data_IF_698197692484
#
_entry.id   IF_698197692484
#
_cell.length_a   1.000
_cell.length_b   1.000
_cell.length_c   1.000
_cell.angle_alpha   90.00
_cell.angle_beta   90.00
_cell.angle_gamma   90.00
#
_symmetry.space_group_name_H-M   'P 1'
#
loop_
_entity.id
_entity.type
_entity.pdbx_description
1 polymer ?
#
# COMPACT_ATOMS: atom_id res chain seq x y z
N UNK A 1 42.59 4.29 45.93
CA UNK A 1 41.51 3.33 45.96
C UNK A 1 40.35 4.63 45.21
N UNK A 2 39.83 5.57 45.62
CA UNK A 2 39.35 6.21 44.93
C UNK A 2 39.21 6.36 43.29
N UNK A 3 40.29 6.75 42.94
CA UNK A 3 40.63 6.71 41.41
C UNK A 3 40.43 5.40 41.13
N UNK A 4 40.62 4.40 40.93
CA UNK A 4 40.73 3.00 40.00
C UNK A 4 39.06 2.74 40.48
N UNK A 5 38.47 3.81 41.44
CA UNK A 5 36.83 2.74 41.67
C UNK A 5 35.88 4.11 40.61
N UNK A 6 36.38 5.45 40.84
CA UNK A 6 36.15 5.95 39.57
C UNK A 6 36.09 5.72 37.68
N UNK A 7 37.31 4.71 37.58
CA UNK A 7 37.50 4.06 36.09
C UNK A 7 36.70 3.18 35.85
N UNK A 8 36.94 2.34 37.08
CA UNK A 8 35.64 1.07 36.37
C UNK A 8 34.09 1.79 36.42
N UNK A 9 33.46 2.56 37.15
CA UNK A 9 32.57 3.28 36.77
C UNK A 9 32.44 3.90 35.79
N UNK A 10 33.01 4.81 35.46
CA UNK A 10 33.00 5.11 33.67
C UNK A 10 33.50 4.21 32.98
N UNK A 11 34.01 3.02 33.18
CA UNK A 11 33.85 1.72 31.70
C UNK A 11 32.49 1.22 31.88
N UNK A 12 31.31 1.41 32.79
CA UNK A 12 30.22 1.07 32.82
C UNK A 12 29.56 1.33 32.31
N UNK A 13 29.56 3.24 32.54
CA UNK A 13 28.70 4.03 31.51
C UNK A 13 29.31 4.11 30.21
N UNK A 14 30.27 3.99 30.02
CA UNK A 14 30.68 4.15 28.70
C UNK A 14 30.09 2.75 27.79
N UNK A 15 29.98 1.34 28.67
CA UNK A 15 29.18 -0.11 28.00
C UNK A 15 27.90 0.28 27.86
N UNK A 16 27.24 0.83 28.83
CA UNK A 16 25.76 0.92 28.61
C UNK A 16 25.36 2.00 27.47
N UNK A 17 26.52 2.70 27.31
CA UNK A 17 26.24 4.12 26.26
C UNK A 17 26.39 3.30 24.91
N UNK A 18 27.02 2.22 24.57
CA UNK A 18 27.51 1.48 23.60
C UNK A 18 26.31 0.86 23.10
N UNK A 19 26.07 0.06 24.09
CA UNK A 19 24.92 -0.59 24.30
C UNK A 19 23.69 -0.49 23.70
N UNK A 20 23.33 0.65 23.94
CA UNK A 20 22.43 1.25 24.03
C UNK A 20 22.00 2.17 22.56
N UNK A 21 23.56 2.88 22.29
CA UNK A 21 23.77 2.90 20.79
C UNK A 21 23.85 2.09 19.92
N UNK A 22 23.85 0.28 20.15
CA UNK A 22 23.66 -0.60 19.25
C UNK A 22 22.80 -1.01 19.09
N UNK A 23 21.57 -1.03 20.29
CA UNK A 23 20.46 -1.11 20.06
C UNK A 23 19.28 -0.15 19.53
N UNK A 24 19.79 1.13 19.31
CA UNK A 24 19.18 2.51 18.89
C UNK A 24 19.21 2.33 17.17
N UNK A 25 20.80 1.35 17.29
CA UNK A 25 21.31 1.50 15.39
C UNK A 25 20.71 0.11 14.41
N UNK A 26 19.94 -0.98 15.67
CA UNK A 26 19.11 -1.97 15.39
C UNK A 26 18.62 -1.33 14.06
N UNK A 27 18.90 -2.04 13.01
CA UNK A 27 18.20 -2.14 11.23
C UNK A 27 16.79 -1.73 11.32
N UNK A 28 16.32 -0.68 10.71
CA UNK A 28 14.86 -0.56 10.40
C UNK A 28 15.05 -1.81 9.32
N UNK A 29 14.36 -2.81 10.05
CA UNK A 29 14.18 -3.83 8.93
C UNK A 29 13.09 -3.43 7.85
N UNK A 30 13.49 -3.20 6.59
CA UNK A 30 12.58 -2.84 5.60
C UNK A 30 11.92 -4.07 5.04
N UNK A 31 10.63 -3.81 4.39
CA UNK A 31 10.37 -4.63 3.74
C UNK A 31 10.27 -4.09 2.34
N UNK A 32 11.43 -5.75 1.50
CA UNK A 32 11.13 -5.21 0.05
C UNK A 32 10.55 -5.18 -1.01
N UNK A 33 10.60 -4.24 -1.93
CA UNK A 33 9.64 -4.02 -2.61
C UNK A 33 9.01 -4.83 -3.27
N UNK A 34 9.64 -5.83 -3.57
CA UNK A 34 9.56 -7.12 -4.02
C UNK A 34 8.45 -7.81 -3.26
N UNK A 35 8.78 -8.03 -2.32
CA UNK A 35 7.60 -8.87 -1.82
C UNK A 35 6.49 -8.12 -1.33
N UNK A 36 6.18 -6.73 -1.59
CA UNK A 36 4.92 -6.00 -1.23
C UNK A 36 4.32 -5.63 -2.92
N UNK A 37 5.08 -6.02 -3.86
CA UNK A 37 4.57 -6.41 -5.32
C UNK A 37 4.03 -7.37 -5.46
N UNK A 38 4.57 -8.55 -4.97
CA UNK A 38 4.14 -10.01 -4.75
C UNK A 38 2.82 -10.06 -3.87
N UNK A 39 2.80 -9.48 -3.23
CA UNK A 39 1.28 -9.13 -2.59
C UNK A 39 0.29 -8.75 -2.51
N UNK A 40 0.78 -7.82 -3.58
CA UNK A 40 -0.21 -7.16 -4.38
C UNK A 40 -0.95 -7.75 -5.19
N UNK A 41 -0.18 -8.53 -5.86
CA UNK A 41 -0.44 -9.70 -7.39
C UNK A 41 -1.14 -10.84 -6.84
N UNK A 42 -1.01 -11.41 -5.97
CA UNK A 42 -1.74 -12.25 -4.94
C UNK A 42 -3.07 -11.64 -4.61
N UNK A 43 -3.34 -10.87 -5.08
CA UNK A 43 -5.11 -10.45 -5.02
C UNK A 43 -5.80 -10.18 -5.60
N UNK A 44 -4.82 -10.11 -6.78
CA UNK A 44 -5.54 -10.17 -8.32
C UNK A 44 -5.94 -11.77 -8.65
N UNK A 45 -6.68 -11.37 -9.50
CA UNK A 45 -8.29 -10.72 -9.98
C UNK A 45 -8.96 -10.59 -8.63
N UNK A 46 -9.94 -9.10 -8.82
CA UNK A 46 -10.73 -8.21 -7.60
C UNK A 46 -11.45 -8.08 -8.70
N UNK A 47 -12.71 -9.17 -8.08
CA UNK A 47 -14.39 -9.27 -8.80
C UNK A 47 -15.07 -8.47 -7.75
N UNK A 48 -15.98 -7.55 -8.26
CA UNK A 48 -16.98 -6.91 -7.53
C UNK A 48 -18.25 -6.45 -8.23
N UNK A 49 -19.40 -7.36 -7.41
CA UNK A 49 -20.68 -6.93 -8.07
C UNK A 49 -21.48 -6.00 -7.56
N UNK A 50 -21.99 -5.33 -8.26
CA UNK A 50 -23.45 -4.45 -7.71
C UNK A 50 -24.54 -3.98 -8.63
N UNK A 51 -25.38 -3.48 -7.96
CA UNK A 51 -26.69 -4.11 -8.60
C UNK A 51 -27.06 -3.76 -10.27
N UNK A 52 -26.21 -3.17 -10.93
CA UNK A 52 -26.42 -2.73 -12.47
C UNK A 52 -24.72 -3.47 -13.28
N UNK A 53 -23.95 -4.32 -12.62
CA UNK A 53 -23.18 -4.89 -13.21
C UNK A 53 -21.88 -5.72 -12.41
N UNK A 54 -20.39 -5.77 -13.23
CA UNK A 54 -20.00 -6.42 -12.29
C UNK A 54 -18.49 -5.79 -12.71
N UNK A 55 -17.71 -5.77 -12.17
CA UNK A 55 -16.18 -4.96 -12.14
C UNK A 55 -15.09 -5.81 -12.42
N UNK A 56 -14.34 -6.10 -12.57
CA UNK A 56 -12.89 -7.20 -12.61
C UNK A 56 -11.77 -6.30 -12.98
N UNK A 57 -10.68 -6.25 -12.01
CA UNK A 57 -9.06 -5.88 -12.06
C UNK A 57 -8.59 -7.15 -12.79
N UNK A 58 -7.49 -7.00 -12.79
CA UNK A 58 -6.91 -7.94 -13.32
C UNK A 58 -5.43 -7.49 -13.63
N UNK A 59 -4.61 -8.34 -13.91
CA UNK A 59 -2.88 -7.67 -14.46
C UNK A 59 -2.31 -6.78 -13.87
N UNK A 60 -2.27 -6.32 -12.27
CA UNK A 60 -1.61 -5.57 -11.63
C UNK A 60 -0.28 -5.70 -12.24
N UNK A 61 0.18 -3.99 -12.54
CA UNK A 61 1.70 -3.73 -11.71
C UNK A 61 1.67 -2.79 -10.90
N UNK A 62 2.52 -2.63 -10.05
CA UNK A 62 2.72 -1.85 -8.95
C UNK A 62 4.05 -1.63 -8.33
N UNK A 63 4.08 0.23 -8.15
CA UNK A 63 5.64 0.64 -7.96
C UNK A 63 5.33 1.61 -7.03
N UNK A 64 6.40 1.97 -6.41
CA UNK A 64 6.81 3.10 -5.32
C UNK A 64 6.92 4.23 -5.85
N UNK A 65 5.81 5.46 -5.62
CA UNK A 65 6.30 6.86 -5.98
C UNK A 65 6.23 7.93 -5.27
N UNK A 66 6.47 8.98 -4.54
CA UNK A 66 6.76 9.76 -3.74
C UNK A 66 6.56 9.23 -2.40
N UNK A 67 7.22 7.97 -2.26
CA UNK A 67 6.35 7.65 -0.65
C UNK A 67 5.42 6.56 -0.62
N UNK A 68 4.63 6.24 -1.81
CA UNK A 68 3.38 6.02 -1.88
C UNK A 68 3.57 4.82 -2.85
N UNK A 69 2.63 3.66 -2.50
CA UNK A 69 2.13 2.40 -3.44
C UNK A 69 1.29 2.81 -4.52
N UNK A 70 1.72 3.01 -5.77
CA UNK A 70 0.91 3.09 -7.10
C UNK A 70 0.70 1.46 -7.61
N UNK A 71 -0.71 1.58 -7.63
CA UNK A 71 -0.98 0.25 -8.67
C UNK A 71 -1.41 0.92 -9.42
N UNK A 72 -1.33 0.18 -10.87
CA UNK A 72 -2.44 0.04 -11.90
C UNK A 72 -2.59 -1.02 -12.48
N UNK A 73 -4.08 -1.02 -12.62
CA UNK A 73 -4.38 -2.63 -12.90
C UNK A 73 -5.42 -2.28 -14.25
N UNK A 74 -5.24 -3.40 -15.02
CA UNK A 74 -6.97 -3.59 -16.27
C UNK A 74 -7.92 -3.64 -15.76
N UNK A 75 -8.86 -3.15 -16.20
CA UNK A 75 -10.43 -3.77 -15.89
C UNK A 75 -11.54 -3.41 -16.63
N UNK A 76 -12.17 -4.88 -16.66
CA UNK A 76 -13.31 -5.14 -17.17
C UNK A 76 -14.46 -4.73 -16.34
N UNK A 77 -15.70 -4.05 -17.18
CA UNK A 77 -16.94 -3.55 -16.69
C UNK A 77 -17.92 -3.92 -17.41
N UNK A 78 -18.79 -4.63 -16.90
CA UNK A 78 -19.98 -6.06 -17.36
C UNK A 78 -21.19 -4.58 -17.08
N UNK A 79 -21.74 -3.96 -17.44
CA UNK A 79 -22.59 -3.28 -17.25
C UNK A 79 -23.85 -2.92 -18.24
N UNK A 80 -24.88 -3.25 -17.84
CA UNK A 80 -26.18 -3.06 -18.49
C UNK A 80 -26.10 -3.35 -19.85
N UNK A 81 -25.73 -4.52 -20.06
CA UNK A 81 -25.40 -5.34 -21.81
C UNK A 81 -24.45 -4.01 -22.36
N UNK A 82 -23.45 -3.22 -22.14
CA UNK A 82 -22.27 -2.90 -22.54
C UNK A 82 -20.89 -3.48 -21.54
N UNK A 83 -20.14 -3.80 -22.57
CA UNK A 83 -18.32 -4.00 -21.72
C UNK A 83 -17.50 -3.27 -22.17
N UNK A 84 -17.31 -2.19 -20.78
CA UNK A 84 -16.43 -1.29 -20.87
C UNK A 84 -14.76 -1.86 -20.25
N UNK A 85 -13.85 -1.31 -20.97
CA UNK A 85 -12.25 -2.08 -20.58
C UNK A 85 -11.37 -0.56 -20.45
N UNK A 86 -10.57 -0.77 -19.90
CA UNK A 86 -9.39 0.12 -19.73
C UNK A 86 -8.37 0.08 -18.91
N UNK A 87 -7.66 0.70 -17.94
CA UNK A 87 -7.23 0.96 -16.64
C UNK A 87 -7.67 1.65 -15.85
N UNK A 88 -7.42 1.50 -15.13
CA UNK A 88 -7.52 2.35 -13.71
C UNK A 88 -5.87 2.46 -12.70
N UNK A 89 -5.54 3.24 -12.26
CA UNK A 89 -4.28 4.04 -11.39
C UNK A 89 -5.00 3.94 -10.52
N UNK A 90 -4.50 3.46 -9.31
CA UNK A 90 -4.27 3.22 -7.71
C UNK A 90 -3.28 4.05 -6.82
N UNK A 91 -3.36 5.54 -6.51
CA UNK A 91 -2.77 5.64 -5.31
C UNK A 91 -2.92 5.22 -3.83
N UNK A 92 -2.22 4.48 -2.78
CA UNK A 92 -2.81 4.00 -1.80
C UNK A 92 -1.50 4.11 -0.97
N UNK A 93 -1.81 4.50 0.10
CA UNK A 93 -0.87 4.29 1.59
C UNK A 93 -0.61 2.96 2.61
N UNK A 94 0.55 2.75 2.76
CA UNK A 94 1.36 1.18 3.33
C UNK A 94 0.57 1.86 5.05
N UNK A 95 -0.20 0.92 5.49
CA UNK A 95 -0.33 1.11 6.95
C UNK A 95 0.59 -0.32 7.55
N UNK A 96 1.31 -0.26 8.31
CA UNK A 96 1.19 -1.65 9.28
C UNK A 96 0.91 -1.20 10.40
N UNK A 97 0.66 -2.28 11.00
CA UNK A 97 -0.20 -2.42 12.29
C UNK A 97 0.88 -3.69 13.47
N UNK A 98 1.03 -2.67 14.19
CA UNK A 98 2.80 -3.81 14.76
C UNK A 98 2.13 -4.39 15.87
N UNK A 99 0.47 -4.38 16.10
CA UNK A 99 0.17 -5.67 17.21
C UNK A 99 0.12 -7.03 16.36
N UNK A 100 -0.70 -6.77 15.22
CA UNK A 100 -0.78 -8.44 14.82
C UNK A 100 0.26 -8.36 13.58
N UNK A 101 1.52 -7.88 13.35
CA UNK A 101 2.50 -7.50 12.29
C UNK A 101 1.80 -7.78 11.21
N UNK A 102 1.04 -7.16 10.92
CA UNK A 102 0.36 -6.93 9.57
C UNK A 102 0.61 -5.91 8.78
N UNK A 103 0.96 -5.68 7.20
CA UNK A 103 0.99 -4.99 6.43
C UNK A 103 -0.74 -4.20 5.78
N UNK A 104 -1.55 -3.43 5.78
CA UNK A 104 -2.51 -2.94 4.96
C UNK A 104 -2.19 -1.84 4.16
N UNK A 105 -3.37 -1.96 2.63
CA UNK A 105 -2.84 -1.13 2.02
C UNK A 105 -4.14 -0.14 2.26
N UNK A 106 -4.49 0.89 2.27
CA UNK A 106 -5.40 2.26 2.73
C UNK A 106 -5.10 3.21 1.97
N UNK A 107 -6.39 3.91 2.06
CA UNK A 107 -6.18 5.15 1.45
C UNK A 107 -6.36 5.11 0.00
N UNK A 108 -7.27 4.12 -0.45
CA UNK A 108 -7.26 4.25 -2.36
C UNK A 108 -7.55 5.37 -3.16
N UNK A 109 -6.80 6.11 -3.39
CA UNK A 109 -7.60 6.95 -4.61
C UNK A 109 -7.31 6.74 -5.68
N UNK A 110 -8.09 6.64 -6.57
CA UNK A 110 -8.23 7.20 -8.06
C UNK A 110 -7.50 7.81 -8.35
N UNK A 111 -6.41 8.19 -9.37
CA UNK A 111 -5.37 9.02 -9.58
C UNK A 111 -5.81 8.54 -11.77
N UNK A 112 -5.74 7.95 -12.26
CA UNK A 112 -6.12 7.76 -13.51
C UNK A 112 -7.31 6.59 -13.75
N UNK A 113 -7.80 6.82 -14.68
CA UNK A 113 -8.68 5.90 -15.09
C UNK A 113 -8.78 6.38 -17.19
N UNK A 114 -8.66 5.39 -17.81
CA UNK A 114 -9.00 5.31 -19.30
C UNK A 114 -10.06 4.49 -19.47
N UNK A 115 -10.75 4.96 -20.32
CA UNK A 115 -11.73 3.89 -21.00
C UNK A 115 -11.07 3.92 -22.77
N UNK A 116 -11.28 2.25 -23.14
CA UNK A 116 -10.30 1.95 -24.59
C UNK A 116 -9.56 2.61 -25.15
N UNK A 117 -8.42 2.78 -23.86
CA UNK A 117 -7.44 3.50 -23.98
C UNK A 117 -7.48 5.00 -24.37
N UNK A 118 -8.66 5.72 -23.76
CA UNK A 118 -8.40 6.92 -24.11
C UNK A 118 -8.87 7.36 -22.47
N UNK A 119 -7.81 8.14 -21.97
CA UNK A 119 -7.48 8.73 -20.47
C UNK A 119 -9.17 9.94 -20.69
N UNK A 120 -9.63 9.14 -19.53
CA UNK A 120 -10.82 10.33 -18.61
C UNK A 120 -10.22 10.81 -17.50
N UNK A 121 -10.84 12.39 -18.15
CA UNK A 121 -10.24 13.26 -16.93
C UNK A 121 -11.14 13.42 -16.04
N UNK A 122 -11.07 12.23 -14.75
CA UNK A 122 -11.71 12.09 -13.34
C UNK A 122 -12.19 13.88 -12.59
N UNK A 123 -11.41 14.62 -12.99
CA UNK A 123 -11.85 15.89 -12.02
C UNK A 123 -12.88 16.44 -12.56
N UNK A 124 -12.92 16.27 -14.06
CA UNK A 124 -14.22 16.64 -14.80
C UNK A 124 -15.17 15.87 -14.49
N UNK A 125 -15.14 14.60 -13.72
CA UNK A 125 -16.85 13.52 -13.83
C UNK A 125 -16.37 13.35 -12.32
N UNK A 126 -16.97 13.92 -11.31
CA UNK A 126 -16.39 14.23 -9.61
C UNK A 126 -17.89 12.59 -9.34
N UNK A 127 -18.75 12.68 -9.77
CA UNK A 127 -19.60 11.61 -9.42
C UNK A 127 -18.97 9.73 -9.97
N UNK A 128 -18.17 10.02 -11.00
CA UNK A 128 -18.07 8.90 -11.34
C UNK A 128 -16.31 8.44 -10.17
N UNK A 129 -15.38 9.28 -9.79
CA UNK A 129 -14.30 9.54 -9.04
C UNK A 129 -15.15 9.14 -7.78
N UNK A 130 -16.05 9.46 -6.95
CA UNK A 130 -16.19 9.18 -5.47
C UNK A 130 -17.35 8.01 -5.96
N UNK A 131 -17.71 7.38 -6.72
CA UNK A 131 -18.57 5.77 -7.25
C UNK A 131 -17.66 4.79 -6.92
N UNK A 132 -16.12 5.03 -7.88
CA UNK A 132 -15.27 4.22 -7.67
C UNK A 132 -14.50 4.39 -6.72
N UNK A 133 -14.04 5.53 -5.86
CA UNK A 133 -13.55 5.86 -4.93
C UNK A 133 -14.47 4.80 -3.79
N UNK A 134 -15.45 4.81 -3.49
CA UNK A 134 -16.68 4.00 -2.65
C UNK A 134 -16.67 2.57 -2.82
N UNK A 135 -16.45 2.47 -3.81
CA UNK A 135 -16.30 1.19 -4.91
C UNK A 135 -14.92 0.51 -4.07
N UNK A 136 -13.71 1.26 -3.92
CA UNK A 136 -12.62 0.49 -3.96
C UNK A 136 -11.75 0.93 -2.52
N UNK A 137 -13.12 2.06 -1.48
CA UNK A 137 -12.36 1.74 -0.28
C UNK A 137 -13.18 0.62 0.66
N UNK A 138 -13.65 0.13 0.23
CA UNK A 138 -14.25 -1.54 0.60
C UNK A 138 -12.93 -2.20 0.53
N UNK A 139 -11.87 -2.22 -0.14
CA UNK A 139 -10.56 -2.93 -0.34
C UNK A 139 -10.41 -2.56 1.19
N UNK A 140 -10.23 -1.33 1.23
CA UNK A 140 -9.02 -1.21 2.40
C UNK A 140 -9.12 -2.13 4.09
N UNK A 141 -10.77 -2.74 3.67
CA UNK A 141 -11.07 -3.15 4.60
C UNK A 141 -10.94 -4.46 4.98
N UNK A 142 -10.37 -5.02 3.36
CA UNK A 142 -10.55 -6.24 3.17
C UNK A 142 -8.91 -7.21 3.07
N UNK A 143 -7.75 -6.08 2.69
CA UNK A 143 -6.76 -6.30 2.15
C UNK A 143 -5.44 -6.46 3.19
N UNK A 144 -5.33 -7.46 3.97
CA UNK A 144 -4.40 -8.34 4.34
C UNK A 144 -3.18 -8.36 3.50
N UNK A 145 -1.92 -7.49 3.64
CA UNK A 145 -0.77 -7.98 2.46
C UNK A 145 0.20 -9.21 2.92
N UNK A 146 0.86 -8.86 4.43
CA UNK A 146 1.94 -9.50 4.79
C UNK A 146 1.43 -9.92 6.27
#
# INVERSE_FOLDING_TARGET
>A
MKKIFNFVILGIIIAIIAISAYIFTQNKVGIPNSMIQTAVKARFPIEKSYPLGKIKLYNPKSYFENNKLVIEAEYMNDALNDRISGTMTFETDLRYEPMDSKLYLSNFTLKKLTKEGKDINIDKKPIIRTALNFAFSQLEKMYYLI
#
